data_IF_732008467904
#
_entry.id   IF_732008467904
#
_cell.length_a   1.000
_cell.length_b   1.000
_cell.length_c   1.000
_cell.angle_alpha   90.00
_cell.angle_beta   90.00
_cell.angle_gamma   90.00
#
_symmetry.space_group_name_H-M   'P 1'
#
loop_
_entity.id
_entity.type
_entity.pdbx_description
1 polymer ?
#
# COMPACT_ATOMS: atom_id res chain seq x y z
N UNK A 1 -17.81 9.49 -18.25
CA UNK A 1 -17.92 9.99 -16.70
C UNK A 1 -17.46 8.37 -16.33
N UNK A 2 -15.80 8.74 -15.94
CA UNK A 2 -14.96 7.67 -15.09
C UNK A 2 -14.83 8.06 -13.74
N UNK A 3 -16.02 7.93 -12.81
CA UNK A 3 -16.02 8.18 -11.51
C UNK A 3 -14.92 7.07 -10.39
N UNK A 4 -14.07 7.49 -10.21
CA UNK A 4 -13.53 6.96 -9.32
C UNK A 4 -14.07 5.77 -8.19
N UNK A 5 -14.10 4.31 -8.66
CA UNK A 5 -14.22 3.33 -7.79
C UNK A 5 -13.94 3.99 -6.26
N UNK A 6 -14.74 3.28 -5.58
CA UNK A 6 -15.06 3.36 -3.75
C UNK A 6 -13.91 2.74 -3.18
N UNK A 7 -13.94 1.46 -3.74
CA UNK A 7 -12.84 0.78 -2.79
C UNK A 7 -11.04 1.05 -3.27
N UNK A 8 -11.24 1.98 -4.61
CA UNK A 8 -9.66 2.49 -4.58
C UNK A 8 -9.50 3.79 -3.34
N UNK A 9 -10.72 4.16 -3.13
CA UNK A 9 -10.90 5.24 -2.35
C UNK A 9 -10.63 4.81 -0.98
N UNK A 10 -11.39 3.60 -0.30
CA UNK A 10 -11.07 3.31 0.78
C UNK A 10 -9.44 2.06 1.10
N UNK A 11 -9.44 2.09 -0.18
CA UNK A 11 -8.11 1.28 0.47
C UNK A 11 -7.03 2.33 0.41
N UNK A 12 -6.95 3.03 -0.51
CA UNK A 12 -5.91 4.36 -0.14
C UNK A 12 -5.84 4.89 0.94
N UNK A 13 -7.13 5.97 1.48
CA UNK A 13 -7.00 6.32 2.66
C UNK A 13 -6.52 5.05 3.92
N UNK A 14 -6.95 3.56 3.97
CA UNK A 14 -6.43 2.87 5.01
C UNK A 14 -5.07 2.89 4.75
N UNK A 15 -4.07 3.05 3.67
CA UNK A 15 -2.82 2.64 3.21
C UNK A 15 -1.82 3.82 3.93
N UNK A 16 -2.81 5.27 3.48
CA UNK A 16 -2.27 6.71 3.93
C UNK A 16 -2.24 6.57 5.76
N UNK A 17 -3.24 6.27 6.01
CA UNK A 17 -3.68 6.17 7.60
C UNK A 17 -2.72 5.56 8.36
N UNK A 18 -2.83 4.28 7.92
CA UNK A 18 -2.01 3.17 8.51
C UNK A 18 -0.29 3.00 8.54
N UNK A 19 -0.09 3.54 7.30
CA UNK A 19 1.51 4.48 6.98
C UNK A 19 2.14 5.51 7.32
N UNK A 20 0.90 6.29 8.09
CA UNK A 20 1.33 7.70 8.69
C UNK A 20 1.28 7.63 10.29
N UNK A 21 0.22 6.62 10.65
CA UNK A 21 0.24 6.08 12.16
C UNK A 21 1.43 5.28 11.99
N UNK A 22 2.04 4.40 11.70
CA UNK A 22 3.02 3.56 11.36
C UNK A 22 4.46 4.35 11.95
N UNK A 23 4.43 5.86 11.28
CA UNK A 23 5.88 6.21 11.07
C UNK A 23 6.04 7.11 12.49
N UNK A 24 4.01 7.89 13.12
CA UNK A 24 4.26 8.70 13.68
C UNK A 24 4.69 7.93 15.27
N UNK A 25 3.83 6.50 15.57
CA UNK A 25 4.08 5.61 16.71
C UNK A 25 5.77 5.48 16.63
N UNK A 26 6.20 5.29 15.85
CA UNK A 26 8.13 5.06 15.44
C UNK A 26 8.82 6.15 15.61
N UNK A 27 8.47 7.26 15.33
CA UNK A 27 8.99 8.78 15.62
C UNK A 27 10.39 8.68 16.30
N UNK A 28 10.37 8.22 17.60
CA UNK A 28 11.48 8.24 18.29
C UNK A 28 12.33 7.25 18.07
N UNK A 29 12.23 6.22 17.43
CA UNK A 29 13.20 5.07 16.47
C UNK A 29 13.73 5.98 15.59
N UNK A 30 13.52 7.16 15.41
CA UNK A 30 13.69 7.56 14.05
C UNK A 30 14.71 9.37 14.11
N UNK A 31 14.75 9.27 15.73
CA UNK A 31 15.78 10.76 16.05
C UNK A 31 16.74 10.05 16.32
N UNK A 32 17.27 9.35 17.12
CA UNK A 32 18.57 8.90 17.20
C UNK A 32 19.63 9.42 15.67
N UNK A 33 21.32 8.86 16.33
CA UNK A 33 21.91 8.41 15.13
C UNK A 33 21.62 6.80 14.20
N UNK A 34 21.20 5.97 15.00
CA UNK A 34 21.01 4.68 15.32
C UNK A 34 19.90 4.82 13.98
N UNK A 35 19.30 5.50 13.57
CA UNK A 35 17.94 5.64 12.68
C UNK A 35 18.46 5.49 11.59
N UNK A 36 19.84 6.06 11.18
CA UNK A 36 20.37 5.99 9.85
C UNK A 36 21.18 4.47 9.45
N UNK A 37 21.03 3.88 10.10
CA UNK A 37 21.50 2.12 10.28
C UNK A 37 20.63 1.76 9.08
N UNK A 38 21.15 0.70 7.92
CA UNK A 38 20.32 0.54 6.97
C UNK A 38 19.19 -0.32 7.17
N UNK A 39 19.30 -1.01 8.07
CA UNK A 39 17.77 -1.47 8.46
C UNK A 39 16.56 -0.60 9.00
N UNK A 40 16.96 0.33 9.67
CA UNK A 40 15.99 1.36 9.87
C UNK A 40 15.68 2.03 8.69
N UNK A 41 16.25 2.20 7.51
CA UNK A 41 16.14 3.00 6.51
C UNK A 41 15.50 2.20 5.72
N UNK A 42 15.89 0.89 5.72
CA UNK A 42 14.99 0.22 5.06
C UNK A 42 13.28 -0.30 5.16
N UNK A 43 13.10 -0.08 6.20
CA UNK A 43 11.80 0.26 7.90
C UNK A 43 10.80 1.16 7.19
N UNK A 44 11.92 2.41 7.14
CA UNK A 44 11.02 3.75 6.36
C UNK A 44 10.62 3.69 5.27
N UNK A 45 11.30 3.23 4.71
CA UNK A 45 11.43 3.16 2.71
C UNK A 45 9.86 2.51 2.39
N UNK A 46 10.25 1.38 3.52
CA UNK A 46 8.66 0.04 2.92
C UNK A 46 7.56 1.10 3.53
N UNK A 47 7.69 1.83 4.86
CA UNK A 47 6.39 2.55 5.02
C UNK A 47 5.99 3.69 4.16
N UNK A 48 7.07 4.22 3.58
CA UNK A 48 6.68 5.40 2.77
C UNK A 48 6.17 4.66 1.41
N UNK A 49 6.41 3.68 0.84
CA UNK A 49 6.12 2.99 -0.29
C UNK A 49 4.86 2.68 -0.08
N UNK A 50 4.64 2.09 0.77
CA UNK A 50 2.98 2.11 0.70
C UNK A 50 2.12 3.70 0.93
N UNK A 51 2.68 4.58 1.66
CA UNK A 51 1.95 6.12 1.60
C UNK A 51 2.17 6.57 -0.13
N UNK A 52 3.10 6.16 -1.31
CA UNK A 52 3.43 6.81 -1.94
C UNK A 52 2.48 5.73 -3.09
N UNK A 53 2.58 4.61 -2.91
CA UNK A 53 1.29 3.77 -3.70
C UNK A 53 0.20 3.98 -3.94
N UNK A 54 -0.17 4.66 -2.46
CA UNK A 54 -2.00 4.89 -1.72
C UNK A 54 -1.81 6.51 -2.63
N UNK A 55 -1.14 7.53 -2.42
CA UNK A 55 -1.65 8.61 -3.41
C UNK A 55 -1.62 8.32 -4.43
N UNK A 56 -0.47 7.50 -5.56
CA UNK A 56 -0.56 7.11 -6.72
C UNK A 56 -1.60 6.51 -7.12
N UNK A 57 -2.39 5.61 -6.22
CA UNK A 57 -3.75 5.04 -7.27
C UNK A 57 -5.04 6.03 -6.73
N UNK A 58 -5.00 6.64 -5.90
CA UNK A 58 -5.46 8.10 -6.07
C UNK A 58 -5.57 8.88 -7.43
N UNK A 59 -4.36 8.99 -7.70
CA UNK A 59 -3.95 10.17 -8.73
C UNK A 59 -4.17 8.85 -10.43
N UNK A 60 -4.92 7.61 -10.48
CA UNK A 60 -5.29 6.77 -11.06
C UNK A 60 -3.96 6.39 -12.01
N UNK A 61 -2.92 5.84 -11.41
CA UNK A 61 -1.97 5.04 -11.79
C UNK A 61 -1.72 3.70 -11.85
N UNK A 62 -1.91 3.16 -13.21
CA UNK A 62 -2.42 2.23 -12.84
C UNK A 62 -0.71 1.27 -11.96
N UNK A 63 0.49 1.48 -12.13
CA UNK A 63 1.47 0.61 -11.50
C UNK A 63 1.84 1.10 -10.32
N UNK A 64 0.41 1.62 -9.32
CA UNK A 64 0.42 1.74 -7.92
C UNK A 64 -0.49 0.45 -7.61
N UNK A 65 -1.51 0.39 -8.56
CA UNK A 65 -2.30 -1.15 -8.33
C UNK A 65 -1.17 -2.07 -7.85
N UNK A 66 -0.57 -2.48 -8.68
CA UNK A 66 0.17 -3.61 -8.74
C UNK A 66 1.64 -3.52 -7.64
N UNK A 67 2.38 -2.43 -7.66
CA UNK A 67 3.12 -1.88 -6.36
C UNK A 67 2.64 -2.18 -4.75
N UNK A 68 1.15 -1.82 -5.01
CA UNK A 68 0.35 -1.93 -3.56
C UNK A 68 0.11 -3.45 -3.48
N UNK A 69 -0.63 -4.79 -4.10
CA UNK A 69 -0.56 -5.50 -4.10
C UNK A 69 1.30 -6.77 -4.09
N UNK A 70 2.29 -5.81 -4.50
CA UNK A 70 3.63 -6.65 -3.96
C UNK A 70 4.14 -6.14 -2.76
N UNK A 71 4.13 -5.25 -2.42
CA UNK A 71 4.13 -4.49 -0.62
C UNK A 71 3.23 -5.04 0.12
N UNK A 72 2.21 -5.54 0.02
CA UNK A 72 0.63 -6.29 1.16
C UNK A 72 1.45 -7.90 1.02
N UNK A 73 2.20 -8.50 -0.15
CA UNK A 73 2.85 -9.99 -0.52
C UNK A 73 3.67 -9.76 0.36
N UNK A 74 4.46 -8.82 0.49
CA UNK A 74 5.98 -8.80 1.00
C UNK A 74 5.88 -8.54 2.22
N UNK A 75 4.81 -7.83 2.84
CA UNK A 75 4.40 -7.67 4.01
C UNK A 75 3.82 -9.43 4.93
N UNK A 76 3.14 -9.64 3.91
CA UNK A 76 2.53 -11.18 4.75
C UNK A 76 3.69 -12.24 4.87
N UNK A 77 4.63 -12.12 3.78
CA UNK A 77 5.55 -13.26 4.39
C UNK A 77 6.49 -13.13 5.68
N UNK A 78 7.08 -11.69 5.33
CA UNK A 78 7.49 -11.15 6.62
C UNK A 78 6.99 -11.49 7.72
N UNK A 79 5.73 -10.96 7.60
CA UNK A 79 5.12 -11.33 9.58
C UNK A 79 4.86 -12.99 9.22
N UNK A 80 4.76 -14.32 8.45
CA UNK A 80 5.01 -15.22 8.80
C UNK A 80 6.02 -15.89 9.30
N UNK A 81 7.72 -15.26 8.68
CA UNK A 81 8.60 -15.05 9.38
C UNK A 81 8.88 -14.63 10.51
N UNK A 82 7.72 -13.76 11.26
CA UNK A 82 8.05 -13.60 12.15
C UNK A 82 7.19 -14.11 13.24
N UNK A 83 6.06 -14.27 13.10
CA UNK A 83 5.09 -15.42 13.38
C UNK A 83 3.62 -15.85 12.59
N UNK A 84 3.78 -16.83 13.07
CA UNK A 84 2.12 -17.40 12.22
C UNK A 84 1.53 -16.66 12.79
N UNK A 85 0.87 -15.94 13.90
CA UNK A 85 -0.24 -15.23 13.65
C UNK A 85 -0.29 -13.73 13.35
N UNK A 86 0.91 -13.16 12.89
CA UNK A 86 0.69 -12.12 12.51
C UNK A 86 1.09 -11.92 10.70
N UNK A 87 1.59 -13.82 10.31
CA UNK A 87 1.29 -13.46 8.88
C UNK A 87 -0.31 -13.82 8.60
N UNK A 88 -0.93 -14.58 9.43
CA UNK A 88 -2.33 -14.61 9.19
C UNK A 88 -3.15 -13.30 9.23
N UNK A 89 -2.46 -12.78 10.06
CA UNK A 89 -3.22 -10.96 9.93
C UNK A 89 -3.02 -10.15 8.79
N UNK A 90 -1.77 -10.44 8.08
CA UNK A 90 -1.05 -9.86 6.81
C UNK A 90 -1.85 -10.57 5.43
N UNK A 91 -1.94 -12.05 5.63
CA UNK A 91 -2.35 -12.56 4.61
C UNK A 91 -4.31 -12.40 4.23
N UNK A 92 -5.00 -11.89 5.56
CA UNK A 92 -6.34 -12.02 5.70
C UNK A 92 -6.23 -10.44 5.17
N UNK A 93 -5.44 -9.49 5.38
CA UNK A 93 -5.31 -7.84 4.75
C UNK A 93 -4.51 -8.10 3.33
N UNK A 94 -4.25 -9.03 3.41
CA UNK A 94 -4.07 -8.95 1.67
C UNK A 94 -5.02 -9.60 0.55
N UNK A 95 -5.52 -10.75 1.66
CA UNK A 95 -6.59 -11.34 0.84
C UNK A 95 -7.92 -9.97 0.54
N UNK A 96 -7.94 -9.40 1.58
CA UNK A 96 -9.26 -8.26 1.32
C UNK A 96 -8.75 -6.80 0.26
N UNK A 97 -7.81 -6.74 0.35
CA UNK A 97 -7.16 -5.17 -0.28
C UNK A 97 -7.06 -5.94 -1.62
N UNK A 98 -6.09 -7.01 -2.05
CA UNK A 98 -6.02 -7.93 -3.12
C UNK A 98 -7.69 -7.92 -4.02
N UNK A 99 -8.09 -8.78 -3.22
CA UNK A 99 -9.56 -9.00 -3.85
C UNK A 99 -10.40 -7.95 -4.23
N UNK A 100 -10.08 -6.42 -3.52
CA UNK A 100 -10.55 -5.34 -3.69
C UNK A 100 -10.27 -4.35 -5.07
N UNK A 101 -8.81 -4.01 -5.18
CA UNK A 101 -8.01 -3.72 -5.94
C UNK A 101 -8.15 -4.68 -7.84
N UNK A 102 -8.49 -5.85 -7.27
CA UNK A 102 -8.40 -6.99 -8.51
C UNK A 102 -9.76 -6.98 -9.18
N UNK A 103 -10.56 -6.42 -8.88
CA UNK A 103 -12.03 -6.19 -9.32
C UNK A 103 -11.84 -5.57 -10.75
N UNK A 104 -12.59 -6.12 -11.80
CA UNK A 104 -12.66 -5.87 -13.14
C UNK A 104 -13.36 -4.16 -13.31
N UNK A 105 -14.00 -3.55 -12.70
CA UNK A 105 -14.63 -2.37 -12.73
C UNK A 105 -13.11 -1.59 -11.87
N UNK A 106 -12.22 -1.74 -10.82
CA UNK A 106 -11.13 -0.96 -10.67
C UNK A 106 -10.30 -1.22 -11.68
N UNK A 107 -10.01 -2.49 -12.69
CA UNK A 107 -9.10 -2.59 -13.63
C UNK A 107 -9.60 -1.74 -14.77
N UNK A 108 -10.77 -1.34 -15.35
CA UNK A 108 -10.74 -0.54 -15.72
C UNK A 108 -10.84 0.93 -15.53
N UNK A 109 -10.96 1.02 -14.47
CA UNK A 109 -10.70 2.79 -14.21
C UNK A 109 -9.05 2.74 -14.11
N UNK A 110 -8.41 2.31 -13.98
CA UNK A 110 -6.60 2.11 -14.09
C UNK A 110 -6.32 2.25 -15.54
N UNK A 111 -6.83 1.64 -16.51
CA UNK A 111 -6.53 1.70 -17.83
C UNK A 111 -6.91 3.08 -18.63
N UNK A 112 -7.94 3.27 -18.12
CA UNK A 112 -8.76 4.83 -18.83
C UNK A 112 -9.33 4.09 -20.21
N UNK A 113 -10.30 4.94 -20.39
CA UNK A 113 -10.67 4.72 -22.14
C UNK A 113 -9.62 5.84 -22.62
N UNK A 114 -9.25 5.13 -23.95
CA UNK A 114 -8.42 5.84 -24.99
C UNK A 114 -8.95 7.29 -25.66
N UNK A 115 -10.27 7.43 -25.02
CA UNK A 115 -10.66 8.72 -25.48
C UNK A 115 -10.35 10.49 -25.18
N UNK A 116 -9.26 10.36 -24.10
CA UNK A 116 -8.61 11.82 -24.08
C UNK A 116 -7.52 12.33 -24.80
N UNK A 117 -7.39 11.41 -25.82
CA UNK A 117 -6.19 12.03 -26.74
C UNK A 117 -6.64 12.07 -28.40
N UNK A 118 -8.23 13.28 -28.29
CA UNK A 118 -8.09 14.00 -29.18
C UNK A 118 -8.40 15.39 -28.96
#
# INVERSE_FOLDING_TARGET
>A
MNKRPYEVTVVSWILIVVGVASIAMNASALLPPQAFQAGNLAILGVRLLGILCAIYMLRRRNWARWTALAWIAFHAVIGFLNSVGQGIIHALIFGLIGLALLRSDVGAWFRGRPADAV
#
